data_IF_589594941345
#
_entry.id   IF_589594941345
#
_cell.length_a   1.000
_cell.length_b   1.000
_cell.length_c   1.000
_cell.angle_alpha   90.00
_cell.angle_beta   90.00
_cell.angle_gamma   90.00
#
_symmetry.space_group_name_H-M   'P 1'
#
loop_
_entity.id
_entity.type
_entity.pdbx_description
1 polymer ?
#
# COMPACT_ATOMS: atom_id res chain seq x y z
N UNK A 1 -7.86 10.31 5.19
CA UNK A 1 -7.78 9.44 3.98
C UNK A 1 -8.28 8.44 4.74
N UNK A 2 -9.24 7.99 3.89
CA UNK A 2 -9.68 6.80 4.09
C UNK A 2 -8.87 5.28 3.16
N UNK A 3 -8.50 4.25 3.67
CA UNK A 3 -7.34 3.26 3.53
C UNK A 3 -8.02 1.99 3.47
N UNK A 4 -8.24 1.52 2.91
CA UNK A 4 -8.33 -0.12 2.86
C UNK A 4 -7.49 -1.26 1.87
N UNK A 5 -7.63 -2.34 2.34
CA UNK A 5 -6.46 -3.54 1.83
C UNK A 5 -7.21 -4.35 1.20
N UNK A 6 -7.14 -4.50 0.14
CA UNK A 6 -7.85 -5.71 -0.29
C UNK A 6 -6.96 -7.23 -0.85
N UNK A 7 -6.81 -8.28 -1.11
CA UNK A 7 -6.02 -9.39 -1.50
C UNK A 7 -6.75 -9.90 -2.75
N UNK A 8 -5.51 -9.91 -3.78
CA UNK A 8 -6.47 -11.67 -4.54
C UNK A 8 -6.71 -12.13 -4.38
N UNK A 9 -7.49 -13.35 -4.86
CA UNK A 9 -8.06 -14.64 -4.78
C UNK A 9 -6.28 -15.50 -5.02
N UNK A 10 -6.26 -16.82 -4.26
CA UNK A 10 -5.24 -17.63 -4.09
C UNK A 10 -3.88 -17.03 -3.81
N UNK A 11 -4.11 -15.49 -2.73
CA UNK A 11 -2.84 -14.92 -2.82
C UNK A 11 -1.78 -16.01 -1.33
N UNK A 12 -2.27 -16.92 -0.85
CA UNK A 12 -1.84 -17.80 0.18
C UNK A 12 -2.69 -18.10 1.40
N UNK A 13 -2.27 -18.53 2.56
CA UNK A 13 -2.73 -18.80 3.74
C UNK A 13 -3.02 -17.61 4.48
N UNK A 14 -3.66 -18.05 6.04
CA UNK A 14 -4.47 -16.95 6.63
C UNK A 14 -2.84 -16.38 7.30
N UNK A 15 -2.12 -16.39 7.38
CA UNK A 15 -0.83 -15.79 8.10
C UNK A 15 -0.21 -14.83 7.14
N UNK A 16 0.40 -15.66 5.83
CA UNK A 16 0.25 -14.75 4.53
C UNK A 16 -0.47 -13.80 4.35
N UNK A 17 -1.62 -13.78 4.17
CA UNK A 17 -2.84 -12.65 4.09
C UNK A 17 -2.73 -12.11 5.27
N UNK A 18 -2.54 -11.74 6.49
CA UNK A 18 -2.27 -11.32 7.63
C UNK A 18 -0.98 -10.46 7.34
N UNK A 19 0.26 -11.20 6.96
CA UNK A 19 1.11 -10.28 7.27
C UNK A 19 1.37 -9.38 5.98
N UNK A 20 0.69 -9.79 5.14
CA UNK A 20 0.89 -8.89 3.84
C UNK A 20 0.37 -7.25 4.21
N UNK A 21 -1.26 -7.60 4.78
CA UNK A 21 -2.04 -6.47 5.20
C UNK A 21 -1.33 -5.69 6.27
N UNK A 22 -0.61 -5.97 7.24
CA UNK A 22 0.46 -5.65 8.20
C UNK A 22 1.01 -4.46 7.76
N UNK A 23 1.81 -5.24 6.65
CA UNK A 23 3.52 -4.86 5.90
C UNK A 23 2.97 -3.31 4.76
N UNK A 24 0.92 -3.62 4.39
CA UNK A 24 1.11 -2.44 3.78
C UNK A 24 0.30 -1.47 4.30
N UNK A 25 -0.20 -1.80 5.55
CA UNK A 25 -0.94 -0.98 6.37
C UNK A 25 0.29 0.12 6.97
N UNK A 26 1.45 -0.83 6.98
CA UNK A 26 2.88 0.11 7.96
C UNK A 26 3.48 0.89 6.66
N UNK A 27 3.53 0.45 5.92
CA UNK A 27 3.93 1.77 4.96
C UNK A 27 3.03 2.70 4.40
N UNK A 28 1.66 2.62 4.24
CA UNK A 28 1.11 3.72 4.47
C UNK A 28 1.10 4.38 5.72
N UNK A 29 1.03 4.33 6.56
CA UNK A 29 1.40 4.99 8.08
C UNK A 29 2.42 5.72 7.77
N UNK A 30 4.02 5.32 7.34
CA UNK A 30 5.06 5.82 7.20
C UNK A 30 4.87 7.14 6.09
N UNK A 31 4.09 6.67 4.85
CA UNK A 31 3.86 7.92 3.99
C UNK A 31 3.14 8.45 4.32
N UNK A 32 1.85 8.26 4.95
CA UNK A 32 0.81 8.96 5.20
C UNK A 32 0.78 10.73 4.90
N UNK A 33 2.06 11.00 5.74
CA UNK A 33 2.21 12.75 6.31
C UNK A 33 2.48 13.11 4.09
N UNK A 34 3.33 12.28 3.36
CA UNK A 34 3.16 12.36 2.22
C UNK A 34 2.11 12.55 1.17
N UNK A 35 1.13 12.03 1.45
CA UNK A 35 0.22 11.93 1.15
C UNK A 35 -1.18 13.12 1.18
N UNK A 36 -1.61 13.59 -0.06
CA UNK A 36 -2.90 14.52 0.48
C UNK A 36 -4.17 14.06 1.04
N UNK A 37 -4.72 15.08 1.54
CA UNK A 37 -5.86 14.80 2.42
C UNK A 37 -7.16 14.81 1.85
N UNK A 38 -8.32 14.15 1.68
CA UNK A 38 -9.25 13.75 1.14
C UNK A 38 -9.55 12.71 0.13
N UNK A 39 -8.72 11.93 0.06
CA UNK A 39 -8.44 10.70 -0.46
C UNK A 39 -9.09 9.27 -0.14
N UNK A 40 -10.04 8.47 -0.72
CA UNK A 40 -9.85 7.32 -0.80
C UNK A 40 -8.62 6.25 -1.06
N UNK A 41 -8.29 5.50 -0.71
CA UNK A 41 -7.19 5.12 -1.28
C UNK A 41 -7.42 3.44 -1.00
N UNK A 42 -7.56 2.49 -2.03
CA UNK A 42 -8.05 0.91 -2.15
C UNK A 42 -6.83 0.25 -2.76
N UNK A 43 -6.22 -0.48 -1.63
CA UNK A 43 -5.26 -1.35 -2.76
C UNK A 43 -5.56 -2.42 -2.79
N UNK A 44 -5.11 -3.25 -4.14
CA UNK A 44 -5.79 -4.40 -4.39
C UNK A 44 -3.76 -5.44 -4.12
N UNK A 45 -3.95 -5.98 -3.06
CA UNK A 45 -2.58 -6.87 -3.04
C UNK A 45 -1.66 -8.08 -4.32
N UNK A 46 -1.18 -8.37 -5.03
CA UNK A 46 -1.13 -9.57 -5.51
C UNK A 46 -0.09 -10.39 -4.47
N UNK A 47 -0.03 -11.69 -5.01
CA UNK A 47 1.18 -12.17 -4.24
C UNK A 47 2.23 -12.35 -4.90
N UNK A 48 3.45 -12.72 -4.06
CA UNK A 48 4.77 -12.51 -4.52
C UNK A 48 5.56 -12.95 -3.15
N UNK A 49 6.76 -13.28 -3.95
CA UNK A 49 8.00 -12.82 -2.88
C UNK A 49 8.61 -11.50 -2.15
N UNK A 50 8.11 -10.60 -1.66
CA UNK A 50 8.33 -9.40 -1.24
C UNK A 50 8.77 -9.24 -0.25
N UNK A 51 9.96 -8.35 0.30
CA UNK A 51 10.16 -7.48 1.22
C UNK A 51 9.61 -6.54 1.23
N UNK A 52 9.64 -5.93 2.74
CA UNK A 52 8.83 -4.48 2.73
C UNK A 52 9.84 -3.57 2.09
N UNK A 53 10.86 -3.45 1.87
CA UNK A 53 11.40 -2.09 1.08
C UNK A 53 10.81 -2.74 -0.79
N UNK A 54 10.98 -3.68 -1.03
CA UNK A 54 10.09 -4.04 -2.47
C UNK A 54 8.72 -3.24 -2.33
N UNK A 55 7.65 -3.85 -1.24
CA UNK A 55 6.24 -3.48 -1.28
C UNK A 55 6.38 -2.10 -1.06
N UNK A 56 7.33 -1.54 -0.06
CA UNK A 56 7.23 0.58 -0.29
C UNK A 56 7.82 0.61 -1.26
N UNK A 57 8.91 0.37 -2.26
CA UNK A 57 8.98 1.15 -3.66
C UNK A 57 7.98 0.77 -4.75
N UNK A 58 7.08 0.02 -4.92
CA UNK A 58 6.06 -0.51 -5.12
C UNK A 58 5.00 0.08 -4.85
N UNK A 59 4.50 0.48 -3.61
CA UNK A 59 3.74 1.61 -3.04
C UNK A 59 3.70 3.13 -3.38
N UNK A 60 5.07 3.37 -3.10
CA UNK A 60 5.37 4.88 -3.44
C UNK A 60 5.15 5.28 -5.06
N UNK A 61 5.65 3.63 -5.97
CA UNK A 61 5.52 3.75 -7.48
C UNK A 61 4.01 4.27 -7.82
N UNK A 62 3.11 3.32 -7.17
CA UNK A 62 1.85 3.58 -7.61
C UNK A 62 1.06 4.84 -6.95
N UNK A 63 1.58 5.35 -5.92
CA UNK A 63 0.95 6.49 -5.47
C UNK A 63 1.71 7.91 -6.57
N UNK A 64 2.21 7.83 -7.30
CA UNK A 64 3.76 8.67 -7.50
C UNK A 64 2.33 8.60 -9.21
N UNK A 65 2.31 7.63 -9.80
CA UNK A 65 1.38 7.26 -11.18
C UNK A 65 0.08 7.70 -10.87
N UNK A 66 -0.55 7.64 -9.87
CA UNK A 66 -1.68 8.12 -9.28
C UNK A 66 -2.04 9.48 -9.05
N UNK A 67 -0.89 9.88 -9.41
CA UNK A 67 -0.84 11.52 -9.07
C UNK A 67 -1.46 12.56 -8.21
N UNK A 68 -1.36 11.29 -6.83
CA UNK A 68 -1.60 11.47 -5.59
C UNK A 68 -0.70 11.39 -4.66
N UNK A 69 0.93 11.74 -5.11
CA UNK A 69 1.60 12.31 -4.16
C UNK A 69 1.49 13.62 -4.26
N UNK A 70 1.87 14.53 -2.68
CA UNK A 70 1.79 15.75 -2.38
C UNK A 70 3.32 15.96 -3.43
N UNK A 71 2.58 17.29 -3.83
CA UNK A 71 4.01 18.04 -4.75
C UNK A 71 4.50 19.33 -3.79
N UNK A 72 5.55 18.62 -3.26
CA UNK A 72 6.02 19.97 -2.18
C UNK A 72 6.24 21.42 -2.53
N UNK A 73 5.10 21.89 -1.95
CA UNK A 73 5.09 23.56 -2.19
C UNK A 73 5.67 24.08 -0.81
#
# INVERSE_FOLDING_TARGET
NRFAVTLVRKFGNAVQRNYARRVLKEIYRNTKQDLPTGYDIIVVLYSGDYNYHEREQQFTKLIRRAGIAKTDS
#
